data_IF_468019183810
#
_entry.id   IF_468019183810
#
_cell.length_a   1.000
_cell.length_b   1.000
_cell.length_c   1.000
_cell.angle_alpha   90.00
_cell.angle_beta   90.00
_cell.angle_gamma   90.00
#
_symmetry.space_group_name_H-M   'P 1'
#
loop_
_entity.id
_entity.type
_entity.pdbx_description
1 polymer ?
2 non-polymer ?
3 non-polymer ?
4 water ?
#
# COMPACT_ATOMS: atom_id res chain seq x y z
N UNK A 1 4.40 -1.66 -12.05
CA UNK A 1 3.38 -0.62 -11.87
C UNK A 1 2.46 -0.52 -13.07
N UNK A 2 1.24 -1.02 -12.90
CA UNK A 2 0.19 -1.00 -13.92
C UNK A 2 -1.14 -1.20 -13.23
N UNK A 3 -2.17 -0.64 -13.86
CA UNK A 3 -3.54 -0.90 -13.48
C UNK A 3 -4.16 -1.92 -14.46
N UNK A 4 -5.34 -2.40 -14.09
CA UNK A 4 -6.18 -3.22 -14.97
C UNK A 4 -7.53 -2.51 -15.11
N UNK A 5 -7.59 -1.48 -15.98
CA UNK A 5 -8.72 -0.55 -15.91
C UNK A 5 -9.90 -0.84 -16.83
N UNK A 6 -9.77 -1.84 -17.70
CA UNK A 6 -10.75 -2.06 -18.77
C UNK A 6 -11.02 -3.52 -18.97
N UNK A 7 -12.26 -3.83 -19.34
CA UNK A 7 -12.60 -5.11 -19.91
C UNK A 7 -13.51 -4.87 -21.10
N UNK A 8 -13.43 -5.74 -22.09
CA UNK A 8 -14.32 -5.61 -23.22
C UNK A 8 -14.54 -6.94 -23.89
N UNK A 9 -15.57 -6.97 -24.72
CA UNK A 9 -15.96 -8.14 -25.48
C UNK A 9 -15.86 -7.85 -26.97
N UNK A 10 -17.00 -7.80 -27.66
CA UNK A 10 -17.03 -7.75 -29.12
C UNK A 10 -17.52 -6.45 -29.74
N UNK A 11 -17.59 -5.38 -28.94
CA UNK A 11 -18.09 -4.09 -29.43
C UNK A 11 -17.08 -2.98 -29.14
N UNK A 12 -15.84 -3.17 -29.58
CA UNK A 12 -14.79 -2.22 -29.32
C UNK A 12 -14.45 -2.13 -27.84
N UNK A 13 -13.48 -1.28 -27.51
CA UNK A 13 -13.06 -1.00 -26.13
C UNK A 13 -14.10 -0.19 -25.35
N UNK A 14 -13.93 -0.18 -24.05
CA UNK A 14 -14.79 0.58 -23.19
C UNK A 14 -13.97 1.82 -22.73
N UNK A 15 -14.32 2.42 -21.62
CA UNK A 15 -13.55 3.51 -21.07
C UNK A 15 -12.88 2.97 -19.80
N UNK A 16 -11.79 3.60 -19.37
CA UNK A 16 -11.19 3.22 -18.11
C UNK A 16 -12.22 3.30 -17.00
N UNK A 17 -12.29 2.23 -16.20
CA UNK A 17 -13.14 2.13 -15.02
C UNK A 17 -14.63 2.22 -15.36
N UNK A 18 -14.99 1.90 -16.59
CA UNK A 18 -16.41 1.88 -16.97
C UNK A 18 -17.08 0.64 -16.42
N UNK A 19 -16.51 -0.53 -16.72
CA UNK A 19 -17.02 -1.82 -16.24
C UNK A 19 -16.16 -2.40 -15.12
N UNK A 20 -15.09 -1.69 -14.76
CA UNK A 20 -14.16 -2.13 -13.73
C UNK A 20 -14.27 -1.17 -12.55
N UNK A 21 -14.50 -1.73 -11.37
CA UNK A 21 -14.53 -0.93 -10.15
C UNK A 21 -13.23 -0.18 -10.01
N UNK A 22 -13.29 1.13 -9.74
CA UNK A 22 -12.05 1.88 -9.77
C UNK A 22 -11.12 1.42 -8.64
N UNK A 23 -9.95 0.92 -9.02
CA UNK A 23 -9.00 0.41 -8.07
C UNK A 23 -8.29 1.55 -7.35
N UNK A 24 -7.87 1.27 -6.12
CA UNK A 24 -7.25 2.30 -5.30
C UNK A 24 -5.89 2.73 -5.87
N UNK A 25 -5.31 1.97 -6.81
CA UNK A 25 -4.06 2.36 -7.48
C UNK A 25 -4.27 3.19 -8.75
N UNK A 26 -5.46 3.77 -8.92
CA UNK A 26 -5.74 4.46 -10.16
C UNK A 26 -4.83 5.66 -10.41
N UNK A 27 -4.25 6.24 -9.36
CA UNK A 27 -3.31 7.35 -9.53
C UNK A 27 -1.84 6.91 -9.56
N UNK A 28 -1.44 5.97 -8.70
CA UNK A 28 -0.02 5.64 -8.60
C UNK A 28 0.41 4.40 -9.37
N UNK A 29 -0.54 3.64 -9.90
CA UNK A 29 -0.24 2.38 -10.59
C UNK A 29 0.46 1.35 -9.69
N UNK A 30 0.32 1.51 -8.38
CA UNK A 30 1.05 0.66 -7.45
C UNK A 30 0.34 -0.63 -7.10
N UNK A 31 0.85 -1.30 -6.08
CA UNK A 31 0.43 -2.64 -5.75
C UNK A 31 -0.14 -2.75 -4.34
N UNK A 32 -0.74 -3.93 -4.11
CA UNK A 32 -1.08 -4.45 -2.79
C UNK A 32 0.03 -5.42 -2.39
N UNK A 33 0.57 -5.30 -1.18
CA UNK A 33 1.54 -6.30 -0.70
C UNK A 33 1.06 -6.98 0.57
N UNK A 34 -0.20 -6.74 0.94
CA UNK A 34 -0.80 -7.25 2.16
C UNK A 34 -1.91 -8.25 1.79
N UNK A 35 -1.62 -9.54 1.88
CA UNK A 35 -2.64 -10.53 1.54
C UNK A 35 -3.81 -10.54 2.53
N UNK A 36 -3.66 -9.84 3.66
CA UNK A 36 -4.73 -9.75 4.67
C UNK A 36 -5.59 -8.50 4.56
N UNK A 37 -5.28 -7.64 3.60
CA UNK A 37 -6.04 -6.42 3.39
C UNK A 37 -7.31 -6.68 2.58
N UNK A 38 -8.35 -5.88 2.85
CA UNK A 38 -9.50 -5.89 1.96
C UNK A 38 -9.11 -5.57 0.51
N UNK A 39 -8.03 -4.82 0.34
CA UNK A 39 -7.56 -4.49 -1.01
C UNK A 39 -7.12 -5.72 -1.83
N UNK A 40 -6.86 -6.85 -1.19
CA UNK A 40 -6.45 -8.05 -1.94
C UNK A 40 -7.61 -8.54 -2.81
N UNK A 41 -8.83 -8.14 -2.46
CA UNK A 41 -9.98 -8.67 -3.20
C UNK A 41 -10.16 -7.92 -4.53
N UNK A 42 -10.55 -6.65 -4.46
CA UNK A 42 -10.80 -5.81 -5.63
C UNK A 42 -10.05 -4.47 -5.58
N UNK A 43 -9.02 -4.41 -4.75
CA UNK A 43 -8.21 -3.19 -4.58
C UNK A 43 -9.06 -1.98 -4.17
N UNK A 44 -10.03 -2.20 -3.29
CA UNK A 44 -10.83 -1.10 -2.76
C UNK A 44 -10.97 -1.20 -1.26
N UNK A 45 -10.34 -0.27 -0.54
CA UNK A 45 -10.59 -0.21 0.89
C UNK A 45 -12.02 0.26 1.19
N UNK A 46 -12.53 1.14 0.34
CA UNK A 46 -13.92 1.59 0.39
C UNK A 46 -14.57 1.08 -0.90
N UNK A 47 -15.56 0.19 -0.78
CA UNK A 47 -16.26 -0.32 -1.94
C UNK A 47 -16.87 0.79 -2.75
N UNK A 48 -16.69 0.75 -4.07
CA UNK A 48 -17.35 1.66 -4.99
C UNK A 48 -17.73 0.86 -6.24
N UNK A 49 -19.01 0.87 -6.66
CA UNK A 49 -19.39 0.12 -7.85
C UNK A 49 -18.76 0.68 -9.13
N UNK A 50 -18.66 -0.17 -10.15
CA UNK A 50 -18.33 0.27 -11.49
C UNK A 50 -19.49 1.06 -12.05
N UNK A 51 -19.22 1.86 -13.07
CA UNK A 51 -20.26 2.65 -13.70
C UNK A 51 -21.32 1.79 -14.37
N UNK A 52 -20.89 0.67 -14.94
CA UNK A 52 -21.79 -0.22 -15.67
C UNK A 52 -21.34 -1.67 -15.54
N UNK A 53 -22.16 -2.57 -16.06
CA UNK A 53 -21.95 -4.01 -15.98
C UNK A 53 -22.00 -4.55 -17.41
N UNK A 54 -21.00 -5.34 -17.79
CA UNK A 54 -20.83 -5.79 -19.16
C UNK A 54 -21.48 -7.15 -19.39
N UNK A 55 -22.38 -7.22 -20.37
CA UNK A 55 -23.03 -8.48 -20.74
C UNK A 55 -22.11 -9.33 -21.60
N UNK A 56 -21.94 -10.59 -21.21
CA UNK A 56 -21.08 -11.53 -21.93
C UNK A 56 -21.68 -12.91 -21.89
N UNK A 57 -21.60 -13.66 -22.99
CA UNK A 57 -22.08 -15.03 -23.01
C UNK A 57 -21.08 -15.98 -22.38
N UNK A 58 -21.58 -16.88 -21.53
CA UNK A 58 -20.76 -17.96 -21.02
C UNK A 58 -20.18 -18.72 -22.20
N UNK A 59 -18.93 -19.16 -22.07
CA UNK A 59 -18.27 -19.94 -23.09
C UNK A 59 -17.49 -19.10 -24.08
N UNK A 60 -17.55 -17.79 -23.96
CA UNK A 60 -16.81 -16.91 -24.84
C UNK A 60 -15.58 -16.33 -24.14
N UNK A 61 -14.76 -15.66 -24.93
CA UNK A 61 -13.52 -15.07 -24.46
C UNK A 61 -13.63 -13.57 -24.54
N UNK A 62 -13.38 -12.90 -23.43
CA UNK A 62 -13.36 -11.45 -23.38
C UNK A 62 -11.94 -11.00 -23.14
N UNK A 63 -11.74 -9.70 -23.01
CA UNK A 63 -10.38 -9.19 -22.91
C UNK A 63 -10.29 -8.27 -21.70
N UNK A 64 -9.28 -8.51 -20.85
CA UNK A 64 -8.99 -7.65 -19.71
C UNK A 64 -7.73 -6.85 -20.05
N UNK A 65 -7.84 -5.54 -19.99
CA UNK A 65 -6.74 -4.66 -20.35
C UNK A 65 -5.91 -4.22 -19.16
N UNK A 66 -4.61 -4.03 -19.41
CA UNK A 66 -3.66 -3.44 -18.48
C UNK A 66 -3.24 -2.06 -18.96
N UNK A 67 -2.77 -1.23 -18.05
CA UNK A 67 -2.17 0.04 -18.46
C UNK A 67 -1.03 0.42 -17.50
N UNK A 68 0.21 0.57 -17.95
CA UNK A 68 0.71 0.23 -19.30
C UNK A 68 0.89 -1.29 -19.33
N UNK A 69 1.67 -1.82 -20.26
CA UNK A 69 1.80 -3.26 -20.39
C UNK A 69 2.45 -3.86 -19.13
N UNK A 70 2.05 -5.08 -18.81
CA UNK A 70 2.64 -5.82 -17.70
C UNK A 70 4.12 -6.02 -17.96
N UNK A 71 4.97 -5.73 -16.96
CA UNK A 71 6.40 -5.88 -17.15
C UNK A 71 7.16 -6.47 -15.97
N UNK A 72 6.49 -6.72 -14.85
CA UNK A 72 7.15 -7.46 -13.78
C UNK A 72 6.94 -8.95 -14.05
N UNK A 73 7.90 -9.79 -13.61
CA UNK A 73 7.76 -11.24 -13.80
C UNK A 73 6.79 -11.85 -12.80
N UNK A 74 5.92 -12.73 -13.29
CA UNK A 74 5.03 -13.47 -12.44
C UNK A 74 3.72 -13.75 -13.14
N UNK A 75 2.81 -14.42 -12.44
CA UNK A 75 1.59 -14.92 -13.07
C UNK A 75 0.39 -13.97 -13.07
N UNK A 76 -0.32 -13.96 -14.20
CA UNK A 76 -1.71 -13.53 -14.19
C UNK A 76 -2.60 -14.64 -13.64
N UNK A 77 -3.63 -14.25 -12.90
CA UNK A 77 -4.67 -15.18 -12.45
C UNK A 77 -6.02 -14.46 -12.52
N UNK A 78 -7.07 -15.21 -12.82
CA UNK A 78 -8.43 -14.67 -12.89
C UNK A 78 -9.39 -15.53 -12.09
N UNK A 79 -10.32 -14.87 -11.40
CA UNK A 79 -11.34 -15.53 -10.61
C UNK A 79 -12.70 -14.92 -10.93
N UNK A 80 -13.73 -15.75 -10.77
CA UNK A 80 -15.11 -15.29 -10.83
C UNK A 80 -15.81 -15.47 -9.49
N UNK A 81 -16.80 -14.63 -9.23
CA UNK A 81 -17.69 -14.80 -8.08
C UNK A 81 -19.09 -14.39 -8.52
N UNK A 82 -20.06 -15.26 -8.24
CA UNK A 82 -21.43 -15.02 -8.68
C UNK A 82 -22.24 -14.29 -7.62
N UNK A 83 -22.80 -13.16 -8.02
CA UNK A 83 -23.67 -12.40 -7.13
C UNK A 83 -24.92 -13.23 -6.81
N UNK A 84 -25.31 -13.34 -5.52
CA UNK A 84 -26.50 -14.12 -5.18
C UNK A 84 -27.75 -13.56 -5.83
N UNK A 85 -28.68 -14.46 -6.14
CA UNK A 85 -29.98 -14.06 -6.66
C UNK A 85 -30.61 -13.05 -5.72
N UNK A 86 -31.12 -11.96 -6.27
CA UNK A 86 -31.81 -10.96 -5.48
C UNK A 86 -30.92 -9.85 -4.93
N UNK A 87 -29.61 -10.00 -5.09
CA UNK A 87 -28.67 -8.95 -4.74
C UNK A 87 -28.25 -8.20 -5.98
N UNK A 88 -28.07 -6.89 -5.83
CA UNK A 88 -27.63 -6.03 -6.92
C UNK A 88 -26.11 -6.04 -6.99
N UNK A 89 -25.56 -6.32 -8.16
CA UNK A 89 -24.12 -6.37 -8.32
C UNK A 89 -23.43 -5.08 -7.87
N UNK A 90 -24.06 -3.92 -8.06
CA UNK A 90 -23.40 -2.66 -7.68
C UNK A 90 -23.10 -2.61 -6.20
N UNK A 91 -23.91 -3.31 -5.40
CA UNK A 91 -23.77 -3.25 -3.95
C UNK A 91 -22.96 -4.42 -3.37
N UNK A 92 -22.68 -5.42 -4.20
CA UNK A 92 -22.11 -6.68 -3.69
C UNK A 92 -20.59 -6.64 -3.68
N UNK A 93 -19.99 -6.81 -2.50
CA UNK A 93 -18.53 -6.71 -2.38
C UNK A 93 -17.80 -8.01 -2.69
N UNK A 94 -18.49 -9.15 -2.60
CA UNK A 94 -17.86 -10.43 -2.84
C UNK A 94 -17.15 -10.98 -1.62
N UNK A 95 -17.78 -10.84 -0.47
CA UNK A 95 -17.21 -11.42 0.76
C UNK A 95 -17.61 -12.89 0.93
N UNK A 96 -16.84 -13.59 1.74
CA UNK A 96 -17.07 -15.01 1.92
C UNK A 96 -16.41 -15.86 0.86
N UNK A 97 -16.64 -17.17 0.94
CA UNK A 97 -15.96 -18.13 0.08
C UNK A 97 -16.74 -18.28 -1.21
N UNK A 98 -16.57 -17.30 -2.09
CA UNK A 98 -17.37 -17.17 -3.29
C UNK A 98 -16.54 -17.13 -4.59
N UNK A 99 -15.23 -17.02 -4.47
CA UNK A 99 -14.37 -16.83 -5.64
C UNK A 99 -13.83 -18.16 -6.12
N UNK A 100 -13.99 -18.45 -7.42
CA UNK A 100 -13.35 -19.62 -8.01
C UNK A 100 -12.43 -19.17 -9.13
N UNK A 101 -11.31 -19.87 -9.24
CA UNK A 101 -10.28 -19.55 -10.19
C UNK A 101 -10.63 -20.12 -11.55
N UNK A 102 -10.54 -19.30 -12.59
CA UNK A 102 -10.76 -19.77 -13.95
C UNK A 102 -9.51 -19.76 -14.83
N UNK A 103 -8.41 -19.21 -14.33
CA UNK A 103 -7.15 -19.22 -15.06
C UNK A 103 -6.02 -18.92 -14.10
N UNK A 104 -4.90 -19.62 -14.26
CA UNK A 104 -3.64 -19.15 -13.71
C UNK A 104 -2.50 -19.46 -14.66
N UNK A 105 -1.49 -18.60 -14.62
CA UNK A 105 -0.35 -18.68 -15.52
C UNK A 105 0.77 -19.51 -14.94
N UNK A 106 1.29 -20.44 -15.73
CA UNK A 106 2.54 -21.13 -15.43
C UNK A 106 3.67 -20.53 -16.25
N UNK A 107 4.84 -20.35 -15.64
CA UNK A 107 6.00 -19.90 -16.41
C UNK A 107 6.57 -21.02 -17.26
N UNK A 108 7.40 -20.63 -18.22
CA UNK A 108 8.26 -21.57 -18.89
C UNK A 108 9.54 -21.71 -18.06
N UNK A 109 9.98 -22.95 -17.88
CA UNK A 109 11.11 -23.26 -17.03
C UNK A 109 12.36 -23.43 -17.86
N UNK A 110 13.30 -22.51 -17.68
CA UNK A 110 14.58 -22.58 -18.35
C UNK A 110 15.64 -22.04 -17.42
N UNK A 111 16.69 -21.47 -18.01
CA UNK A 111 17.76 -20.87 -17.22
C UNK A 111 17.20 -19.79 -16.30
N UNK A 112 16.15 -19.13 -16.75
CA UNK A 112 15.32 -18.29 -15.89
C UNK A 112 13.88 -18.68 -16.15
N UNK A 113 12.98 -18.21 -15.30
CA UNK A 113 11.56 -18.34 -15.56
C UNK A 113 11.17 -17.25 -16.55
N UNK A 114 10.46 -17.62 -17.60
CA UNK A 114 9.90 -16.62 -18.50
C UNK A 114 8.37 -16.72 -18.46
N UNK A 115 7.76 -15.56 -18.53
CA UNK A 115 6.33 -15.42 -18.33
C UNK A 115 5.70 -14.85 -19.58
N UNK A 116 4.68 -15.53 -20.11
CA UNK A 116 3.98 -15.06 -21.30
C UNK A 116 3.27 -13.73 -21.04
N UNK A 117 3.02 -13.39 -19.77
CA UNK A 117 2.37 -12.12 -19.49
C UNK A 117 3.31 -10.93 -19.71
N UNK A 118 4.61 -11.19 -19.84
CA UNK A 118 5.58 -10.12 -20.04
C UNK A 118 5.32 -9.37 -21.33
N UNK A 119 5.14 -8.06 -21.19
CA UNK A 119 4.94 -7.18 -22.34
C UNK A 119 3.53 -7.15 -22.86
N UNK A 120 2.61 -7.85 -22.20
CA UNK A 120 1.22 -7.87 -22.67
C UNK A 120 0.43 -6.69 -22.13
N UNK A 121 -0.41 -6.13 -23.01
CA UNK A 121 -1.27 -4.98 -22.69
C UNK A 121 -2.70 -5.42 -22.43
N UNK A 122 -3.01 -6.68 -22.70
CA UNK A 122 -4.34 -7.20 -22.47
C UNK A 122 -4.26 -8.72 -22.47
N UNK A 123 -5.31 -9.34 -21.94
CA UNK A 123 -5.34 -10.79 -21.72
C UNK A 123 -6.70 -11.36 -22.10
N UNK A 124 -6.70 -12.44 -22.89
CA UNK A 124 -7.96 -13.12 -23.17
C UNK A 124 -8.37 -13.94 -21.98
N UNK A 125 -9.62 -13.80 -21.59
CA UNK A 125 -10.16 -14.50 -20.43
C UNK A 125 -11.31 -15.35 -20.91
N UNK A 126 -11.13 -16.66 -20.86
CA UNK A 126 -12.16 -17.58 -21.29
C UNK A 126 -13.15 -17.85 -20.15
N UNK A 127 -14.40 -17.46 -20.39
CA UNK A 127 -15.47 -17.67 -19.42
C UNK A 127 -16.03 -19.08 -19.59
N UNK A 128 -16.03 -19.90 -18.52
CA UNK A 128 -16.53 -21.27 -18.65
C UNK A 128 -17.96 -21.34 -19.20
N UNK A 129 -18.22 -22.33 -20.05
CA UNK A 129 -19.52 -22.46 -20.69
C UNK A 129 -20.60 -22.94 -19.73
N UNK A 130 -20.18 -23.66 -18.70
CA UNK A 130 -21.11 -24.46 -17.91
C UNK A 130 -21.64 -23.79 -16.66
N UNK A 131 -21.09 -22.62 -16.31
CA UNK A 131 -21.50 -21.98 -15.06
C UNK A 131 -22.86 -21.32 -15.20
N UNK A 132 -23.51 -21.08 -14.06
CA UNK A 132 -24.86 -20.55 -14.05
C UNK A 132 -24.91 -19.09 -14.48
N UNK A 133 -25.86 -18.73 -15.33
CA UNK A 133 -26.05 -17.35 -15.72
C UNK A 133 -26.32 -16.51 -14.48
N UNK A 134 -25.92 -15.24 -14.54
CA UNK A 134 -26.17 -14.33 -13.46
C UNK A 134 -25.19 -13.18 -13.52
N UNK A 135 -25.23 -12.32 -12.51
CA UNK A 135 -24.23 -11.26 -12.38
C UNK A 135 -23.01 -11.81 -11.67
N UNK A 136 -21.83 -11.36 -12.11
CA UNK A 136 -20.57 -11.85 -11.59
C UNK A 136 -19.55 -10.73 -11.43
N UNK A 137 -18.65 -10.89 -10.48
CA UNK A 137 -17.41 -10.15 -10.47
C UNK A 137 -16.32 -11.01 -11.10
N UNK A 138 -15.48 -10.36 -11.92
CA UNK A 138 -14.29 -10.98 -12.50
C UNK A 138 -13.08 -10.26 -11.93
N UNK A 139 -12.33 -10.98 -11.09
CA UNK A 139 -11.14 -10.43 -10.46
C UNK A 139 -9.91 -10.76 -11.30
N UNK A 140 -9.16 -9.72 -11.64
CA UNK A 140 -7.88 -9.82 -12.34
C UNK A 140 -6.77 -9.58 -11.33
N UNK A 141 -5.73 -10.40 -11.40
CA UNK A 141 -4.52 -10.10 -10.66
C UNK A 141 -3.28 -10.48 -11.45
N UNK A 142 -2.27 -9.64 -11.32
CA UNK A 142 -0.93 -9.99 -11.68
C UNK A 142 -0.11 -10.00 -10.41
N UNK A 143 0.72 -11.03 -10.24
CA UNK A 143 1.57 -11.13 -9.05
C UNK A 143 3.01 -10.94 -9.47
N UNK A 144 3.58 -9.77 -9.18
CA UNK A 144 4.97 -9.48 -9.51
C UNK A 144 5.88 -10.09 -8.46
N UNK A 145 6.78 -10.97 -8.92
CA UNK A 145 7.58 -11.80 -8.02
C UNK A 145 9.08 -11.49 -8.01
N UNK A 146 9.49 -10.41 -8.66
CA UNK A 146 10.90 -10.13 -8.82
C UNK A 146 11.68 -9.98 -7.51
N UNK A 147 11.03 -9.52 -6.44
CA UNK A 147 11.70 -9.37 -5.14
C UNK A 147 11.00 -10.16 -4.03
N UNK A 148 10.26 -11.20 -4.43
CA UNK A 148 9.33 -11.88 -3.53
C UNK A 148 9.95 -12.88 -2.55
N UNK A 149 11.27 -12.92 -2.46
CA UNK A 149 11.90 -13.85 -1.52
C UNK A 149 11.71 -13.42 -0.07
N UNK A 150 11.28 -12.18 0.16
CA UNK A 150 11.01 -11.66 1.49
C UNK A 150 9.51 -11.61 1.74
N UNK A 151 9.10 -11.87 2.98
CA UNK A 151 7.70 -11.78 3.32
C UNK A 151 7.18 -10.38 3.06
N UNK A 152 6.00 -10.32 2.45
CA UNK A 152 5.36 -9.05 2.16
C UNK A 152 5.93 -8.32 0.97
N UNK A 153 6.74 -8.99 0.14
CA UNK A 153 7.41 -8.36 -0.99
C UNK A 153 6.78 -8.66 -2.36
N UNK A 154 5.92 -9.67 -2.45
CA UNK A 154 5.18 -9.92 -3.69
C UNK A 154 4.27 -8.72 -3.96
N UNK A 155 4.14 -8.37 -5.23
CA UNK A 155 3.40 -7.17 -5.64
C UNK A 155 2.14 -7.57 -6.40
N UNK A 156 0.98 -7.37 -5.79
CA UNK A 156 -0.29 -7.74 -6.42
C UNK A 156 -0.93 -6.52 -7.10
N UNK A 157 -1.20 -6.65 -8.40
CA UNK A 157 -1.84 -5.60 -9.19
C UNK A 157 -3.23 -6.16 -9.56
N UNK A 158 -4.28 -5.52 -9.05
CA UNK A 158 -5.62 -6.11 -8.99
C UNK A 158 -6.69 -5.15 -9.48
N UNK A 159 -7.74 -5.69 -10.11
CA UNK A 159 -9.01 -4.98 -10.19
C UNK A 159 -10.12 -6.01 -10.35
N UNK A 160 -11.37 -5.51 -10.30
CA UNK A 160 -12.54 -6.35 -10.49
C UNK A 160 -13.55 -5.71 -11.44
N UNK A 161 -14.00 -6.50 -12.41
CA UNK A 161 -15.00 -6.10 -13.38
C UNK A 161 -16.39 -6.62 -13.01
N UNK A 162 -17.41 -5.85 -13.37
CA UNK A 162 -18.80 -6.26 -13.22
C UNK A 162 -19.31 -6.82 -14.54
N UNK A 163 -19.76 -8.06 -14.49
CA UNK A 163 -20.30 -8.78 -15.65
C UNK A 163 -21.71 -9.26 -15.42
N UNK A 164 -22.46 -9.35 -16.51
CA UNK A 164 -23.71 -10.11 -16.56
C UNK A 164 -23.48 -11.27 -17.53
N UNK A 165 -23.35 -12.48 -16.98
CA UNK A 165 -23.02 -13.64 -17.79
C UNK A 165 -24.33 -14.33 -18.19
N UNK A 166 -24.50 -14.50 -19.50
CA UNK A 166 -25.73 -15.05 -20.06
C UNK A 166 -25.50 -16.43 -20.67
N UNK A 167 -26.58 -17.14 -20.91
CA UNK A 167 -26.54 -18.43 -21.60
C UNK A 167 -25.74 -19.49 -20.87
N UNK A 168 -25.93 -19.58 -19.55
CA UNK A 168 -25.09 -20.44 -18.75
C UNK A 168 -25.46 -21.91 -18.86
N UNK A 169 -24.80 -22.71 -18.04
CA UNK A 169 -25.12 -24.11 -17.89
C UNK A 169 -25.62 -24.30 -16.47
N UNK A 170 -25.33 -25.48 -15.92
CA UNK A 170 -25.81 -25.86 -14.60
C UNK A 170 -24.70 -26.34 -13.67
N UNK A 171 -23.44 -26.13 -14.05
CA UNK A 171 -22.33 -26.60 -13.23
C UNK A 171 -21.99 -25.60 -12.14
N UNK A 172 -22.04 -26.06 -10.88
CA UNK A 172 -21.63 -25.24 -9.74
C UNK A 172 -20.23 -25.65 -9.29
N UNK A 173 -19.27 -24.72 -9.28
CA UNK A 173 -17.94 -25.11 -8.79
C UNK A 173 -18.02 -25.62 -7.35
N UNK A 174 -17.32 -26.71 -7.08
CA UNK A 174 -17.34 -27.31 -5.75
C UNK A 174 -16.77 -26.42 -4.65
N UNK A 175 -17.10 -26.78 -3.40
CA UNK A 175 -16.62 -26.04 -2.24
C UNK A 175 -15.10 -25.91 -2.26
N UNK A 176 -14.42 -26.96 -2.73
CA UNK A 176 -12.96 -26.95 -2.78
C UNK A 176 -12.41 -25.93 -3.77
N UNK A 177 -13.26 -25.48 -4.70
CA UNK A 177 -12.83 -24.48 -5.66
C UNK A 177 -12.99 -23.07 -5.14
N UNK A 178 -13.94 -22.85 -4.23
CA UNK A 178 -14.28 -21.50 -3.81
C UNK A 178 -13.51 -21.02 -2.60
N UNK A 179 -13.00 -19.80 -2.69
CA UNK A 179 -12.19 -19.20 -1.65
C UNK A 179 -12.63 -17.76 -1.40
N UNK A 180 -12.10 -17.19 -0.32
CA UNK A 180 -12.39 -15.82 0.04
C UNK A 180 -11.16 -14.93 -0.18
N UNK A 181 -11.41 -13.64 -0.39
CA UNK A 181 -10.36 -12.63 -0.42
C UNK A 181 -10.77 -11.50 0.52
N UNK A 182 -9.97 -11.20 1.54
CA UNK A 182 -8.79 -11.94 1.99
C UNK A 182 -9.16 -13.33 2.53
N UNK A 183 -8.19 -14.22 2.58
CA UNK A 183 -8.35 -15.55 3.14
C UNK A 183 -7.62 -16.61 2.32
N UNK A 184 -7.68 -16.49 1.01
CA UNK A 184 -7.14 -17.52 0.13
C UNK A 184 -5.63 -17.61 0.21
N UNK A 185 -4.99 -16.47 0.43
CA UNK A 185 -3.54 -16.38 0.37
C UNK A 185 -2.93 -16.11 1.73
N UNK A 186 -1.74 -16.66 1.93
CA UNK A 186 -0.91 -16.39 3.08
C UNK A 186 0.44 -15.91 2.58
N UNK A 187 1.09 -15.06 3.36
CA UNK A 187 2.38 -14.49 2.98
C UNK A 187 3.46 -15.56 2.82
N UNK A 188 3.27 -16.73 3.42
CA UNK A 188 4.22 -17.83 3.35
C UNK A 188 3.94 -18.80 2.21
N UNK A 189 2.88 -18.58 1.44
CA UNK A 189 2.55 -19.53 0.38
C UNK A 189 3.73 -19.64 -0.60
N UNK A 190 4.00 -20.85 -1.11
CA UNK A 190 5.23 -21.07 -1.87
C UNK A 190 5.28 -20.39 -3.24
N UNK A 191 4.15 -19.90 -3.73
CA UNK A 191 4.13 -19.11 -4.95
C UNK A 191 4.08 -17.60 -4.70
N UNK A 192 4.15 -17.21 -3.43
CA UNK A 192 4.13 -15.81 -3.00
C UNK A 192 5.47 -15.45 -2.34
N UNK A 193 5.92 -16.29 -1.41
CA UNK A 193 7.24 -16.20 -0.80
C UNK A 193 8.15 -17.10 -1.61
N UNK A 194 8.93 -16.51 -2.51
CA UNK A 194 9.67 -17.27 -3.48
C UNK A 194 10.80 -16.44 -4.06
N UNK A 195 11.95 -17.09 -4.20
CA UNK A 195 13.05 -16.54 -4.94
C UNK A 195 13.03 -17.11 -6.36
N UNK A 196 12.62 -16.27 -7.33
CA UNK A 196 12.51 -16.74 -8.72
C UNK A 196 13.81 -16.57 -9.47
N UNK A 197 14.82 -16.04 -8.82
CA UNK A 197 16.00 -15.63 -9.53
C UNK A 197 17.00 -16.81 -9.51
N UNK A 198 17.90 -16.84 -8.56
CA UNK A 198 18.90 -17.92 -8.51
C UNK A 198 19.06 -18.46 -7.11
N UNK A 199 19.12 -19.77 -6.92
CA UNK A 199 18.88 -20.79 -7.95
C UNK A 199 17.48 -20.65 -8.50
N UNK A 200 17.35 -20.90 -9.78
CA UNK A 200 16.07 -20.77 -10.43
C UNK A 200 15.18 -21.91 -10.02
N UNK A 201 13.93 -21.62 -9.69
CA UNK A 201 13.01 -22.73 -9.45
C UNK A 201 12.81 -23.57 -10.70
N UNK A 202 12.46 -24.83 -10.50
CA UNK A 202 12.14 -25.73 -11.61
C UNK A 202 10.65 -26.05 -11.63
N UNK A 203 9.91 -25.47 -10.69
CA UNK A 203 8.47 -25.60 -10.64
C UNK A 203 7.93 -24.33 -10.02
N UNK A 204 6.62 -24.13 -10.11
CA UNK A 204 5.99 -22.93 -9.56
C UNK A 204 4.58 -23.29 -9.10
N UNK A 205 4.31 -23.09 -7.80
CA UNK A 205 3.00 -23.40 -7.26
C UNK A 205 2.17 -22.12 -7.17
N UNK A 206 1.27 -21.92 -8.14
CA UNK A 206 0.40 -20.75 -8.08
C UNK A 206 -0.36 -20.71 -6.76
N UNK A 207 -0.51 -19.53 -6.17
CA UNK A 207 -1.32 -19.47 -4.96
C UNK A 207 -2.80 -19.59 -5.30
N UNK A 208 -3.56 -20.02 -4.30
CA UNK A 208 -4.98 -20.17 -4.44
C UNK A 208 -5.43 -21.56 -4.85
N UNK A 209 -6.73 -21.70 -5.09
CA UNK A 209 -7.33 -23.00 -5.38
C UNK A 209 -7.02 -23.47 -6.78
N UNK A 210 -7.42 -24.71 -7.04
CA UNK A 210 -7.30 -25.29 -8.36
C UNK A 210 -8.13 -24.51 -9.38
N UNK A 211 -7.71 -24.55 -10.65
CA UNK A 211 -8.48 -23.94 -11.73
C UNK A 211 -9.73 -24.78 -12.00
N UNK A 212 -10.87 -24.12 -11.98
CA UNK A 212 -12.12 -24.76 -12.32
C UNK A 212 -12.30 -24.79 -13.83
N UNK A 213 -12.61 -25.98 -14.35
CA UNK A 213 -13.00 -26.16 -15.74
C UNK A 213 -14.26 -27.00 -15.81
N UNK A 214 -14.94 -26.92 -16.94
CA UNK A 214 -16.17 -27.67 -17.11
C UNK A 214 -15.92 -29.14 -17.41
N UNK B 1 2.36 -1.35 3.28
CA UNK B 1 1.31 -0.47 2.78
C UNK B 1 0.33 -0.05 3.87
N UNK B 2 0.50 1.19 4.33
CA UNK B 2 -0.33 1.75 5.39
C UNK B 2 -0.20 3.26 5.31
N UNK B 3 -1.25 3.94 5.77
CA UNK B 3 -1.23 5.37 5.97
C UNK B 3 -0.96 5.69 7.44
N UNK B 4 -0.67 6.96 7.71
CA UNK B 4 -0.61 7.51 9.05
C UNK B 4 -1.60 8.68 9.14
N UNK B 5 -2.91 8.36 9.30
CA UNK B 5 -3.92 9.39 9.06
C UNK B 5 -4.41 10.14 10.29
N UNK B 6 -4.04 9.69 11.49
CA UNK B 6 -4.63 10.21 12.73
C UNK B 6 -3.56 10.64 13.71
N UNK B 7 -3.86 11.66 14.49
CA UNK B 7 -3.09 11.99 15.68
C UNK B 7 -4.08 12.46 16.74
N UNK B 8 -3.79 12.15 18.00
CA UNK B 8 -4.64 12.59 19.10
C UNK B 8 -3.83 12.82 20.35
N UNK B 9 -4.26 13.82 21.12
CA UNK B 9 -3.78 14.02 22.49
C UNK B 9 -4.80 13.38 23.45
N UNK B 10 -5.23 14.10 24.50
CA UNK B 10 -6.22 13.57 25.45
C UNK B 10 -7.69 13.98 25.19
N UNK B 11 -7.96 14.63 24.06
CA UNK B 11 -9.27 15.28 23.82
C UNK B 11 -10.29 14.57 22.92
N UNK B 12 -9.96 13.43 22.35
CA UNK B 12 -10.94 12.66 21.59
C UNK B 12 -10.41 12.16 20.28
N UNK B 13 -10.98 11.06 19.81
CA UNK B 13 -10.62 10.53 18.52
C UNK B 13 -11.16 11.54 17.53
N UNK B 14 -10.48 11.67 16.41
CA UNK B 14 -11.06 12.37 15.29
C UNK B 14 -10.82 11.56 14.02
N UNK B 15 -11.49 11.98 12.96
CA UNK B 15 -11.45 11.30 11.69
C UNK B 15 -10.08 11.32 11.02
N UNK B 16 -9.89 10.40 10.10
CA UNK B 16 -8.71 10.40 9.28
C UNK B 16 -8.50 11.78 8.63
N UNK B 17 -7.26 12.24 8.67
CA UNK B 17 -6.83 13.46 8.01
C UNK B 17 -7.43 14.73 8.62
N UNK B 18 -7.99 14.65 9.82
CA UNK B 18 -8.51 15.84 10.49
C UNK B 18 -7.38 16.80 10.83
N UNK B 19 -6.32 16.29 11.44
CA UNK B 19 -5.18 17.09 11.85
C UNK B 19 -3.92 16.76 11.05
N UNK B 20 -4.03 15.78 10.16
CA UNK B 20 -2.91 15.31 9.36
C UNK B 20 -3.15 15.72 7.91
N UNK B 21 -2.17 16.42 7.32
CA UNK B 21 -2.23 16.78 5.91
C UNK B 21 -2.40 15.51 5.08
N UNK B 22 -3.35 15.50 4.17
CA UNK B 22 -3.67 14.24 3.51
C UNK B 22 -2.50 13.79 2.65
N UNK B 23 -1.96 12.61 2.97
CA UNK B 23 -0.87 12.03 2.21
C UNK B 23 -1.37 11.53 0.86
N UNK B 24 -0.47 11.52 -0.12
CA UNK B 24 -0.84 11.08 -1.46
C UNK B 24 -1.21 9.61 -1.53
N UNK B 25 -0.84 8.85 -0.50
CA UNK B 25 -1.19 7.43 -0.41
C UNK B 25 -2.51 7.16 0.30
N UNK B 26 -3.36 8.18 0.46
CA UNK B 26 -4.57 8.03 1.24
C UNK B 26 -5.51 6.92 0.74
N UNK B 27 -5.47 6.62 -0.56
CA UNK B 27 -6.17 5.44 -1.10
C UNK B 27 -5.24 4.27 -1.37
N UNK B 28 -4.12 4.52 -2.04
CA UNK B 28 -3.30 3.41 -2.54
C UNK B 28 -2.40 2.77 -1.50
N UNK B 29 -2.22 3.42 -0.35
CA UNK B 29 -1.36 2.92 0.73
C UNK B 29 0.12 2.74 0.38
N UNK B 30 0.53 3.30 -0.75
CA UNK B 30 1.89 3.16 -1.23
C UNK B 30 2.88 4.04 -0.50
N UNK B 31 4.10 4.05 -1.02
CA UNK B 31 5.26 4.61 -0.35
C UNK B 31 6.02 5.56 -1.26
N UNK B 32 6.89 6.35 -0.62
CA UNK B 32 7.89 7.14 -1.33
C UNK B 32 9.16 6.31 -1.39
N UNK B 33 9.79 6.21 -2.56
CA UNK B 33 11.08 5.50 -2.65
C UNK B 33 12.21 6.32 -3.23
N UNK B 34 11.96 7.57 -3.63
CA UNK B 34 13.02 8.47 -4.04
C UNK B 34 13.25 9.48 -2.92
N UNK B 35 14.35 9.35 -2.20
CA UNK B 35 14.60 10.24 -1.06
C UNK B 35 14.83 11.70 -1.48
N UNK B 36 15.05 11.95 -2.77
CA UNK B 36 15.17 13.32 -3.26
C UNK B 36 13.84 13.95 -3.70
N UNK B 37 12.76 13.16 -3.67
CA UNK B 37 11.44 13.63 -4.05
C UNK B 37 10.86 14.62 -3.06
N UNK B 38 10.06 15.55 -3.56
CA UNK B 38 9.30 16.44 -2.70
C UNK B 38 8.42 15.63 -1.74
N UNK B 39 7.94 14.47 -2.17
CA UNK B 39 7.08 13.63 -1.32
C UNK B 39 7.77 13.12 -0.06
N UNK B 40 9.10 13.14 0.01
CA UNK B 40 9.78 12.61 1.19
C UNK B 40 9.48 13.47 2.43
N UNK B 41 9.04 14.71 2.23
CA UNK B 41 8.76 15.60 3.36
C UNK B 41 7.44 15.23 4.06
N UNK B 42 6.31 15.47 3.39
CA UNK B 42 4.99 15.22 3.97
C UNK B 42 4.10 14.38 3.04
N UNK B 43 4.71 13.68 2.09
CA UNK B 43 3.97 12.82 1.16
C UNK B 43 2.92 13.61 0.38
N UNK B 44 3.26 14.83 -0.02
CA UNK B 44 2.36 15.64 -0.85
C UNK B 44 3.08 16.23 -2.04
N UNK B 45 2.74 15.76 -3.23
CA UNK B 45 3.26 16.40 -4.42
C UNK B 45 2.71 17.80 -4.56
N UNK B 46 1.48 18.00 -4.09
CA UNK B 46 0.84 19.30 -4.02
C UNK B 46 0.42 19.57 -2.59
N UNK B 47 0.90 20.67 -2.04
CA UNK B 47 0.59 21.02 -0.67
C UNK B 47 -0.91 21.16 -0.45
N UNK B 48 -1.42 20.57 0.63
CA UNK B 48 -2.79 20.79 1.06
C UNK B 48 -2.82 20.72 2.58
N UNK B 49 -3.36 21.74 3.24
CA UNK B 49 -3.36 21.71 4.71
C UNK B 49 -4.35 20.71 5.29
N UNK B 50 -4.18 20.37 6.56
CA UNK B 50 -5.14 19.55 7.29
C UNK B 50 -6.44 20.29 7.54
N UNK B 51 -7.49 19.59 7.97
CA UNK B 51 -8.75 20.24 8.32
C UNK B 51 -8.58 21.21 9.50
N UNK B 52 -7.67 20.90 10.41
CA UNK B 52 -7.51 21.63 11.65
C UNK B 52 -6.11 21.39 12.22
N UNK B 53 -5.83 22.02 13.35
CA UNK B 53 -4.54 21.97 14.03
C UNK B 53 -4.78 21.55 15.48
N UNK B 54 -4.00 20.58 15.95
CA UNK B 54 -4.22 19.97 17.26
C UNK B 54 -3.39 20.63 18.35
N UNK B 55 -4.02 21.09 19.43
CA UNK B 55 -3.30 21.67 20.54
C UNK B 55 -2.66 20.58 21.40
N UNK B 56 -1.39 20.76 21.74
CA UNK B 56 -0.72 19.83 22.65
C UNK B 56 0.28 20.60 23.50
N UNK B 57 0.39 20.21 24.75
CA UNK B 57 1.33 20.86 25.66
C UNK B 57 2.73 20.28 25.47
N UNK B 58 3.72 21.17 25.44
CA UNK B 58 5.10 20.72 25.41
C UNK B 58 5.36 19.81 26.59
N UNK B 59 6.15 18.76 26.35
CA UNK B 59 6.52 17.84 27.41
C UNK B 59 5.51 16.76 27.70
N UNK B 60 4.51 16.61 26.83
CA UNK B 60 3.51 15.56 26.97
C UNK B 60 3.56 14.63 25.77
N UNK B 61 2.80 13.55 25.87
CA UNK B 61 2.76 12.52 24.87
C UNK B 61 1.53 12.73 24.02
N UNK B 62 1.69 12.60 22.72
CA UNK B 62 0.54 12.43 21.86
C UNK B 62 0.74 11.19 21.01
N UNK B 63 -0.29 10.79 20.31
CA UNK B 63 -0.30 9.47 19.71
C UNK B 63 -0.63 9.59 18.24
N UNK B 64 0.22 8.98 17.42
CA UNK B 64 0.00 8.92 15.98
C UNK B 64 -0.57 7.55 15.62
N UNK B 65 -1.53 7.54 14.70
CA UNK B 65 -2.18 6.31 14.29
C UNK B 65 -1.80 5.90 12.87
N UNK B 66 -1.70 4.57 12.67
CA UNK B 66 -1.48 3.94 11.38
C UNK B 66 -2.76 3.21 10.95
N UNK B 67 -2.91 3.01 9.65
CA UNK B 67 -4.00 2.20 9.12
C UNK B 67 -3.56 1.43 7.89
N UNK B 68 -3.59 0.08 7.94
CA UNK B 68 -3.74 -0.78 9.11
C UNK B 68 -2.47 -0.71 9.95
N UNK B 69 -2.35 -1.55 10.96
CA UNK B 69 -1.14 -1.62 11.76
C UNK B 69 0.06 -1.85 10.86
N UNK B 70 1.19 -1.26 11.25
CA UNK B 70 2.45 -1.46 10.56
C UNK B 70 2.81 -2.95 10.53
N UNK B 71 3.23 -3.46 9.38
CA UNK B 71 3.55 -4.87 9.27
C UNK B 71 4.81 -5.13 8.43
N UNK B 72 5.46 -4.10 7.91
CA UNK B 72 6.77 -4.30 7.29
C UNK B 72 7.83 -4.04 8.36
N UNK B 73 8.98 -4.73 8.27
CA UNK B 73 10.06 -4.50 9.23
C UNK B 73 10.78 -3.18 8.96
N UNK B 74 11.11 -2.47 10.02
CA UNK B 74 11.92 -1.27 9.94
C UNK B 74 11.49 -0.27 10.99
N UNK B 75 12.18 0.89 11.03
CA UNK B 75 11.98 1.87 12.10
C UNK B 75 10.89 2.89 11.86
N UNK B 76 10.15 3.20 12.92
CA UNK B 76 9.43 4.47 13.03
C UNK B 76 10.39 5.59 13.39
N UNK B 77 10.17 6.77 12.80
CA UNK B 77 10.90 7.97 13.19
C UNK B 77 9.92 9.14 13.18
N UNK B 78 10.14 10.10 14.07
CA UNK B 78 9.32 11.31 14.17
C UNK B 78 10.20 12.55 14.20
N UNK B 79 9.77 13.58 13.47
CA UNK B 79 10.44 14.88 13.43
C UNK B 79 9.44 16.00 13.67
N UNK B 80 9.93 17.09 14.24
CA UNK B 80 9.19 18.33 14.36
C UNK B 80 9.81 19.42 13.50
N UNK B 81 8.99 20.35 13.04
CA UNK B 81 9.47 21.59 12.42
C UNK B 81 8.56 22.72 12.88
N UNK B 82 9.15 23.79 13.40
CA UNK B 82 8.36 24.94 13.86
C UNK B 82 8.05 25.89 12.70
N UNK B 83 6.78 26.29 12.60
CA UNK B 83 6.39 27.29 11.62
C UNK B 83 7.11 28.58 11.99
N UNK B 84 7.85 29.17 11.03
CA UNK B 84 8.61 30.38 11.34
C UNK B 84 7.71 31.55 11.65
N UNK B 85 8.21 32.48 12.44
CA UNK B 85 7.47 33.68 12.73
C UNK B 85 7.05 34.34 11.44
N UNK B 86 5.79 34.77 11.38
CA UNK B 86 5.26 35.42 10.21
C UNK B 86 4.62 34.48 9.21
N UNK B 87 4.90 33.19 9.32
CA UNK B 87 4.28 32.18 8.48
C UNK B 87 3.08 31.58 9.18
N UNK B 88 2.36 30.71 8.48
CA UNK B 88 1.11 30.18 9.00
C UNK B 88 1.00 28.68 8.73
N UNK B 89 0.52 27.96 9.72
CA UNK B 89 0.48 26.50 9.63
C UNK B 89 -0.39 26.02 8.47
N UNK B 90 -1.32 26.84 8.00
CA UNK B 90 -2.12 26.37 6.86
C UNK B 90 -1.40 26.43 5.51
N UNK B 91 -0.50 27.40 5.34
CA UNK B 91 0.18 27.54 4.06
C UNK B 91 1.64 27.12 4.08
N UNK B 92 2.23 26.95 5.25
CA UNK B 92 3.66 26.67 5.31
C UNK B 92 3.97 25.25 4.87
N UNK B 93 4.85 25.11 3.88
CA UNK B 93 5.13 23.77 3.36
C UNK B 93 6.27 23.05 4.07
N UNK B 94 7.00 23.73 4.95
CA UNK B 94 8.07 23.08 5.69
C UNK B 94 9.42 23.03 4.98
N UNK B 95 9.69 24.03 4.13
CA UNK B 95 10.97 24.15 3.45
C UNK B 95 12.09 24.53 4.40
N UNK B 96 13.30 24.16 4.02
CA UNK B 96 14.48 24.62 4.72
C UNK B 96 14.98 23.63 5.74
N UNK B 97 16.07 24.01 6.39
CA UNK B 97 16.73 23.18 7.37
C UNK B 97 16.04 23.39 8.72
N UNK B 98 14.83 22.84 8.84
CA UNK B 98 13.93 23.15 9.94
C UNK B 98 13.50 21.91 10.74
N UNK B 99 13.78 20.71 10.24
CA UNK B 99 13.26 19.49 10.83
C UNK B 99 14.24 18.91 11.83
N UNK B 100 13.79 18.65 13.04
CA UNK B 100 14.62 17.96 14.02
C UNK B 100 13.93 16.69 14.49
N UNK B 101 14.74 15.67 14.72
CA UNK B 101 14.24 14.36 15.09
C UNK B 101 13.95 14.31 16.57
N UNK B 102 12.77 13.82 16.93
CA UNK B 102 12.43 13.65 18.34
C UNK B 102 12.32 12.19 18.78
N UNK B 103 12.36 11.26 17.84
CA UNK B 103 12.33 9.84 18.16
C UNK B 103 12.80 9.05 16.97
N UNK B 104 13.56 7.98 17.21
CA UNK B 104 13.73 6.94 16.21
C UNK B 104 13.77 5.57 16.87
N UNK B 105 13.41 4.56 16.10
CA UNK B 105 13.31 3.19 16.59
C UNK B 105 14.57 2.38 16.29
N UNK B 106 15.07 1.69 17.30
CA UNK B 106 16.08 0.66 17.14
C UNK B 106 15.41 -0.71 17.15
N UNK B 107 15.88 -1.64 16.30
CA UNK B 107 15.39 -3.00 16.37
C UNK B 107 15.97 -3.70 17.56
N UNK B 108 15.36 -4.82 17.93
CA UNK B 108 15.95 -5.76 18.83
C UNK B 108 16.88 -6.67 18.04
N UNK B 109 18.10 -6.84 18.55
CA UNK B 109 19.13 -7.62 17.86
C UNK B 109 19.19 -9.02 18.39
N UNK B 110 18.90 -9.97 17.52
CA UNK B 110 19.02 -11.37 17.84
C UNK B 110 19.40 -12.15 16.60
N UNK B 111 18.95 -13.39 16.54
CA UNK B 111 19.15 -14.21 15.35
C UNK B 111 18.49 -13.55 14.13
N UNK B 112 17.47 -12.75 14.39
CA UNK B 112 16.89 -11.87 13.39
C UNK B 112 16.72 -10.51 14.03
N UNK B 113 16.54 -9.48 13.21
CA UNK B 113 16.10 -8.20 13.75
C UNK B 113 14.59 -8.29 13.96
N UNK B 114 14.12 -7.84 15.11
CA UNK B 114 12.69 -7.64 15.27
C UNK B 114 12.43 -6.19 15.65
N UNK B 115 11.22 -5.74 15.35
CA UNK B 115 10.86 -4.33 15.45
C UNK B 115 9.60 -4.20 16.28
N UNK B 116 9.65 -3.38 17.32
CA UNK B 116 8.49 -3.15 18.17
C UNK B 116 7.32 -2.48 17.43
N UNK B 117 7.60 -1.84 16.30
CA UNK B 117 6.52 -1.26 15.51
C UNK B 117 5.65 -2.31 14.82
N UNK B 118 6.14 -3.54 14.73
CA UNK B 118 5.39 -4.59 14.07
C UNK B 118 4.06 -4.86 14.79
N UNK B 119 2.98 -4.79 14.03
CA UNK B 119 1.66 -5.04 14.57
C UNK B 119 1.05 -3.87 15.33
N UNK B 120 1.72 -2.71 15.32
CA UNK B 120 1.27 -1.56 16.09
C UNK B 120 0.51 -0.58 15.19
N UNK B 121 -0.60 -0.06 15.73
CA UNK B 121 -1.34 0.98 15.05
C UNK B 121 -1.39 2.30 15.83
N UNK B 122 -0.98 2.29 17.09
CA UNK B 122 -0.93 3.49 17.92
C UNK B 122 0.51 3.72 18.38
N UNK B 123 1.04 4.90 18.06
CA UNK B 123 2.43 5.24 18.32
C UNK B 123 2.52 6.47 19.22
N UNK B 124 2.65 6.27 20.54
CA UNK B 124 2.88 7.43 21.39
C UNK B 124 4.22 8.07 21.10
N UNK B 125 4.25 9.40 21.14
CA UNK B 125 5.43 10.18 20.85
C UNK B 125 5.50 11.29 21.90
N UNK B 126 6.65 11.42 22.54
CA UNK B 126 6.87 12.45 23.52
C UNK B 126 7.32 13.77 22.89
N UNK B 127 6.56 14.83 23.10
CA UNK B 127 6.92 16.14 22.61
C UNK B 127 7.90 16.78 23.60
N UNK B 128 9.05 17.26 23.13
CA UNK B 128 10.02 17.85 24.06
C UNK B 128 9.44 19.00 24.88
N UNK B 129 9.87 19.13 26.13
CA UNK B 129 9.35 20.18 27.00
C UNK B 129 9.97 21.55 26.73
N UNK B 130 11.20 21.56 26.23
CA UNK B 130 12.01 22.78 26.25
C UNK B 130 11.92 23.63 24.99
N UNK B 131 11.27 23.11 23.96
CA UNK B 131 11.17 23.81 22.69
C UNK B 131 10.14 24.92 22.76
N UNK B 132 10.20 25.87 21.83
CA UNK B 132 9.33 27.02 21.87
C UNK B 132 7.89 26.69 21.57
N UNK B 133 6.96 27.39 22.22
CA UNK B 133 5.57 27.31 21.83
C UNK B 133 5.43 27.81 20.40
N UNK B 134 4.41 27.32 19.72
CA UNK B 134 4.10 27.79 18.38
C UNK B 134 3.41 26.72 17.59
N UNK B 135 3.20 27.02 16.32
CA UNK B 135 2.67 26.01 15.40
C UNK B 135 3.81 25.15 14.88
N UNK B 136 3.53 23.86 14.71
CA UNK B 136 4.52 22.90 14.26
C UNK B 136 3.90 21.90 13.30
N UNK B 137 4.75 21.35 12.44
CA UNK B 137 4.47 20.11 11.76
C UNK B 137 5.17 18.97 12.49
N UNK B 138 4.45 17.87 12.65
CA UNK B 138 4.99 16.62 13.18
C UNK B 138 4.98 15.59 12.06
N UNK B 139 6.17 15.24 11.58
CA UNK B 139 6.33 14.28 10.49
C UNK B 139 6.51 12.89 11.07
N UNK B 140 5.62 11.99 10.67
CA UNK B 140 5.69 10.56 10.99
C UNK B 140 6.26 9.85 9.80
N UNK B 141 7.15 8.90 10.05
CA UNK B 141 7.63 8.02 9.01
C UNK B 141 7.87 6.62 9.52
N UNK B 142 7.50 5.66 8.69
CA UNK B 142 7.94 4.29 8.86
C UNK B 142 8.76 3.91 7.65
N UNK B 143 9.94 3.34 7.86
CA UNK B 143 10.82 2.92 6.77
C UNK B 143 10.78 1.39 6.66
N UNK B 144 10.10 0.90 5.63
CA UNK B 144 10.02 -0.52 5.39
C UNK B 144 11.28 -1.00 4.68
N UNK B 145 11.98 -1.92 5.33
CA UNK B 145 13.33 -2.33 4.92
C UNK B 145 13.41 -3.76 4.37
N UNK B 146 12.28 -4.42 4.18
CA UNK B 146 12.24 -5.83 3.77
C UNK B 146 12.92 -6.13 2.42
N UNK B 147 12.99 -5.14 1.53
CA UNK B 147 13.67 -5.33 0.25
C UNK B 147 14.72 -4.25 0.01
N UNK B 148 15.24 -3.69 1.09
CA UNK B 148 16.09 -2.50 1.02
C UNK B 148 17.55 -2.78 0.64
N UNK B 149 17.88 -4.02 0.26
CA UNK B 149 19.24 -4.35 -0.12
C UNK B 149 19.63 -3.69 -1.46
N UNK B 150 18.63 -3.25 -2.24
CA UNK B 150 18.86 -2.57 -3.51
C UNK B 150 18.65 -1.07 -3.33
N UNK B 151 19.43 -0.28 -4.06
CA UNK B 151 19.30 1.16 -3.98
C UNK B 151 17.91 1.57 -4.44
N UNK B 152 17.28 2.47 -3.69
CA UNK B 152 15.98 2.98 -4.04
C UNK B 152 14.82 2.07 -3.68
N UNK B 153 15.07 1.02 -2.91
CA UNK B 153 14.02 0.04 -2.61
C UNK B 153 13.48 0.11 -1.17
N UNK B 154 14.08 0.92 -0.31
CA UNK B 154 13.48 1.22 0.98
C UNK B 154 12.14 1.92 0.74
N UNK B 155 11.15 1.62 1.57
CA UNK B 155 9.79 2.13 1.39
C UNK B 155 9.44 3.10 2.52
N UNK B 156 9.21 4.37 2.19
CA UNK B 156 8.91 5.38 3.20
C UNK B 156 7.42 5.67 3.23
N UNK B 157 6.81 5.42 4.39
CA UNK B 157 5.40 5.66 4.61
C UNK B 157 5.29 6.84 5.56
N UNK B 158 4.74 7.96 5.08
CA UNK B 158 4.91 9.27 5.71
C UNK B 158 3.59 10.03 5.83
N UNK B 159 3.47 10.85 6.88
CA UNK B 159 2.51 11.95 6.86
C UNK B 159 2.99 13.04 7.80
N UNK B 160 2.30 14.18 7.76
CA UNK B 160 2.60 15.32 8.62
C UNK B 160 1.36 15.88 9.28
N UNK B 161 1.41 15.98 10.61
CA UNK B 161 0.34 16.54 11.42
C UNK B 161 0.60 18.00 11.73
N UNK B 162 -0.49 18.75 11.89
CA UNK B 162 -0.44 20.15 12.29
C UNK B 162 -0.74 20.26 13.77
N UNK B 163 0.20 20.85 14.51
CA UNK B 163 0.10 21.01 15.95
C UNK B 163 0.23 22.47 16.35
N UNK B 164 -0.39 22.82 17.47
CA UNK B 164 -0.06 24.05 18.20
C UNK B 164 0.48 23.60 19.55
N UNK B 165 1.79 23.79 19.73
CA UNK B 165 2.46 23.38 20.95
C UNK B 165 2.45 24.54 21.93
N UNK B 166 1.93 24.27 23.13
CA UNK B 166 1.75 25.29 24.15
C UNK B 166 2.69 25.04 25.34
N UNK B 167 2.94 26.08 26.12
CA UNK B 167 3.70 25.91 27.35
C UNK B 167 5.14 25.51 27.15
N UNK B 168 5.73 25.88 26.03
CA UNK B 168 7.11 25.53 25.77
C UNK B 168 8.14 26.40 26.49
N UNK B 169 9.41 26.08 26.24
CA UNK B 169 10.53 26.87 26.71
C UNK B 169 11.11 27.75 25.62
N UNK B 170 12.43 27.88 25.61
CA UNK B 170 13.11 28.78 24.69
C UNK B 170 14.24 28.08 23.94
N UNK B 171 14.34 26.76 24.08
CA UNK B 171 15.49 26.03 23.57
C UNK B 171 15.31 25.74 22.10
N UNK B 172 16.23 26.26 21.29
CA UNK B 172 16.25 25.98 19.86
C UNK B 172 17.24 24.85 19.58
N UNK B 173 16.77 23.76 18.98
CA UNK B 173 17.73 22.70 18.60
C UNK B 173 18.84 23.26 17.73
N UNK B 174 20.06 22.80 17.97
CA UNK B 174 21.22 23.30 17.25
C UNK B 174 21.17 22.97 15.77
N UNK B 175 21.99 23.66 14.99
CA UNK B 175 22.01 23.49 13.54
C UNK B 175 22.26 22.05 13.15
N UNK B 176 23.09 21.39 13.93
CA UNK B 176 23.46 19.99 13.71
C UNK B 176 22.29 19.00 13.85
N UNK B 177 21.23 19.44 14.52
CA UNK B 177 20.05 18.62 14.70
C UNK B 177 19.02 18.84 13.62
N UNK B 178 19.14 19.96 12.90
CA UNK B 178 18.12 20.34 11.94
C UNK B 178 18.49 19.98 10.51
N UNK B 179 17.52 19.45 9.79
CA UNK B 179 17.73 18.98 8.43
C UNK B 179 16.58 19.39 7.53
N UNK B 180 16.81 19.24 6.23
CA UNK B 180 15.82 19.52 5.20
C UNK B 180 15.25 18.23 4.62
N UNK B 181 14.00 18.27 4.21
CA UNK B 181 13.40 17.20 3.43
C UNK B 181 12.80 17.76 2.14
N UNK B 182 13.28 17.32 0.98
CA UNK B 182 14.40 16.40 0.75
C UNK B 182 15.73 17.03 1.15
N UNK B 183 16.71 16.15 1.38
CA UNK B 183 18.07 16.55 1.66
C UNK B 183 18.71 15.70 2.74
N UNK B 184 17.94 15.37 3.77
CA UNK B 184 18.48 14.71 4.96
C UNK B 184 18.98 13.31 4.65
N UNK B 185 18.33 12.63 3.71
CA UNK B 185 18.64 11.24 3.42
C UNK B 185 19.29 11.11 2.05
N UNK B 186 20.19 10.13 1.95
CA UNK B 186 20.75 9.69 0.68
C UNK B 186 20.44 8.22 0.50
N UNK B 187 20.31 7.81 -0.76
CA UNK B 187 19.97 6.42 -1.06
C UNK B 187 21.02 5.45 -0.53
N UNK B 188 22.25 5.93 -0.38
CA UNK B 188 23.35 5.10 0.10
C UNK B 188 23.47 5.03 1.62
N UNK B 189 22.61 5.73 2.36
CA UNK B 189 22.76 5.76 3.80
C UNK B 189 22.67 4.34 4.36
N UNK B 190 23.45 4.05 5.40
CA UNK B 190 23.55 2.67 5.86
C UNK B 190 22.30 2.08 6.53
N UNK B 191 21.35 2.93 6.91
CA UNK B 191 20.07 2.46 7.41
C UNK B 191 18.96 2.45 6.38
N UNK B 192 19.31 2.79 5.14
CA UNK B 192 18.39 2.85 4.01
C UNK B 192 18.74 1.80 2.96
N UNK B 193 20.02 1.76 2.57
CA UNK B 193 20.56 0.73 1.70
C UNK B 193 21.15 -0.35 2.62
N UNK B 194 20.38 -1.40 2.85
CA UNK B 194 20.70 -2.36 3.89
C UNK B 194 20.00 -3.68 3.63
N UNK B 195 20.71 -4.77 3.86
CA UNK B 195 20.13 -6.10 3.85
C UNK B 195 19.91 -6.50 5.30
N UNK B 196 18.66 -6.50 5.75
CA UNK B 196 18.33 -6.86 7.13
C UNK B 196 18.11 -8.36 7.27
N UNK B 197 18.08 -9.04 6.13
CA UNK B 197 17.64 -10.43 6.07
C UNK B 197 18.77 -11.44 6.19
N UNK B 198 19.83 -11.22 5.44
CA UNK B 198 20.95 -12.16 5.40
C UNK B 198 22.16 -11.54 4.71
N UNK B 199 23.34 -11.50 5.38
CA UNK B 199 23.55 -11.84 6.78
C UNK B 199 22.82 -10.85 7.70
N UNK B 200 22.42 -11.29 8.88
CA UNK B 200 21.69 -10.42 9.79
C UNK B 200 22.62 -9.40 10.44
N UNK B 201 22.29 -8.10 10.33
CA UNK B 201 23.16 -7.10 10.96
C UNK B 201 23.14 -7.18 12.48
N UNK B 202 24.19 -6.68 13.11
CA UNK B 202 24.29 -6.65 14.57
C UNK B 202 24.17 -5.22 15.11
N UNK B 203 23.98 -4.27 14.21
CA UNK B 203 23.72 -2.88 14.57
C UNK B 203 22.86 -2.28 13.48
N UNK B 204 22.28 -1.11 13.75
CA UNK B 204 21.44 -0.42 12.79
C UNK B 204 21.62 1.07 12.97
N UNK B 205 22.00 1.77 11.90
CA UNK B 205 22.20 3.22 11.95
C UNK B 205 20.97 3.91 11.34
N UNK B 206 20.13 4.47 12.19
CA UNK B 206 18.96 5.20 11.70
C UNK B 206 19.40 6.33 10.79
N UNK B 207 18.69 6.53 9.67
CA UNK B 207 19.04 7.69 8.85
C UNK B 207 18.59 8.99 9.50
N UNK B 208 19.25 10.06 9.11
CA UNK B 208 18.92 11.38 9.60
C UNK B 208 19.79 11.80 10.76
N UNK B 209 19.46 12.96 11.34
CA UNK B 209 20.24 13.50 12.45
C UNK B 209 20.04 12.71 13.72
N UNK B 210 20.87 13.01 14.71
CA UNK B 210 20.68 12.47 16.04
C UNK B 210 19.36 12.97 16.63
N UNK B 211 18.84 12.22 17.58
CA UNK B 211 17.63 12.61 18.29
C UNK B 211 17.91 13.81 19.17
N UNK B 212 17.07 14.84 19.02
CA UNK B 212 17.11 15.99 19.89
C UNK B 212 16.39 15.68 21.19
N UNK B 213 17.07 15.92 22.30
CA UNK B 213 16.49 15.75 23.63
C UNK B 213 16.84 16.97 24.48
N UNK B 214 15.93 17.37 25.35
CA UNK B 214 16.17 18.51 26.22
C UNK B 214 17.13 18.15 27.34
#
# INVERSE_FOLDING_TARGET
HYTFPKVWANSGTTADWQYVRRADNWQNNGFVDNVNSQQIRCFQSTHSPAQSTLSVAAGTTITYGAAPSVYHPGPMQFYLARVPDGQDINSWTGEGAVWFKIYHEQPTFGSQLTWSSNGKSSFPVKIPSCIKSGSYLLRAEHIGLHVAQSSGAAQFYISCAQLSITGGGSTEPGANYKVSFPGAYKASDPGILININYPVPTSYKNPGPSVFTC
HYTFPKVWANSGTTADWQYVRRADNWQNNGFVDNVNSQQIRCFQSTHSPAQSTLSVAAGTTITYGAAPSVYHPGPMQFYLARVPDGQDINSWTGEGAVWFKIYHEQPTFGSQLTWSSNGKSSFPVKIPSCIKSGSYLLRAEHIGLHVAQSSGAAQFYISCAQLSITGGGSTEPGANYKVSFPGAYKASDPGILININYPVPTSYKNPGPSVFTC
#
